data_IF_618266667705
#
_entry.id   IF_618266667705
#
_cell.length_a   1.000
_cell.length_b   1.000
_cell.length_c   1.000
_cell.angle_alpha   90.00
_cell.angle_beta   90.00
_cell.angle_gamma   90.00
#
_symmetry.space_group_name_H-M   'P 1'
#
loop_
_entity.id
_entity.type
_entity.pdbx_description
1 polymer ?
#
# COMPACT_ATOMS: atom_id res chain seq x y z
N UNK A 1 -27.05 25.94 9.02
CA UNK A 1 -26.20 24.83 10.15
C UNK A 1 -24.36 24.99 9.30
N UNK A 2 -23.28 25.96 10.34
CA UNK A 2 -22.22 26.65 9.93
C UNK A 2 -21.19 25.81 9.48
N UNK A 3 -20.82 25.74 8.36
CA UNK A 3 -19.28 24.48 8.37
C UNK A 3 -18.16 25.00 9.36
N UNK A 4 -18.09 25.87 9.70
CA UNK A 4 -17.29 26.21 11.26
C UNK A 4 -17.71 25.70 12.19
N UNK A 5 -19.13 25.10 12.48
CA UNK A 5 -19.17 23.93 13.76
C UNK A 5 -18.78 22.98 13.34
N UNK A 6 -19.17 22.16 12.04
CA UNK A 6 -18.22 21.31 11.39
C UNK A 6 -16.70 20.62 11.88
N UNK A 7 -16.20 22.09 11.38
CA UNK A 7 -14.86 22.03 11.91
C UNK A 7 -14.06 21.80 13.14
N UNK A 8 -14.93 22.66 13.69
CA UNK A 8 -14.93 22.88 14.95
C UNK A 8 -15.09 21.18 15.91
N UNK A 9 -15.76 20.90 15.76
CA UNK A 9 -16.18 19.44 16.15
C UNK A 9 -15.08 18.35 15.96
N UNK A 10 -14.37 18.48 14.23
CA UNK A 10 -13.70 17.46 13.99
C UNK A 10 -12.07 17.45 14.02
N UNK A 11 -12.23 19.32 15.15
CA UNK A 11 -10.60 19.54 15.94
C UNK A 11 -10.54 19.19 16.73
N UNK A 12 -12.10 19.36 17.64
CA UNK A 12 -12.10 18.77 19.13
C UNK A 12 -12.03 17.09 19.58
N UNK A 13 -12.11 16.49 18.34
CA UNK A 13 -12.00 15.22 18.23
C UNK A 13 -10.83 14.45 18.31
N UNK A 14 -10.10 15.11 17.57
CA UNK A 14 -8.87 15.08 17.34
C UNK A 14 -7.50 15.09 18.26
N UNK A 15 -8.23 16.70 18.88
CA UNK A 15 -7.31 16.84 20.55
C UNK A 15 -7.70 16.23 21.59
N UNK A 16 -8.87 15.42 21.65
CA UNK A 16 -9.17 14.26 23.12
C UNK A 16 -8.60 13.31 23.34
N UNK A 17 -7.72 12.88 22.04
CA UNK A 17 -7.52 11.36 22.09
C UNK A 17 -6.08 11.27 22.57
N UNK A 18 -5.32 12.72 22.91
CA UNK A 18 -4.28 12.21 23.31
C UNK A 18 -3.80 12.57 24.70
N UNK A 19 -4.87 12.63 25.47
CA UNK A 19 -4.43 13.00 26.93
C UNK A 19 -5.24 11.23 28.20
N UNK A 20 -4.86 10.50 27.90
CA UNK A 20 -4.77 9.53 29.48
C UNK A 20 -4.48 8.24 29.07
N UNK A 21 -3.09 7.93 30.26
CA UNK A 21 -2.76 6.94 31.02
C UNK A 21 -3.19 7.51 32.53
N UNK A 22 -3.32 6.46 33.11
CA UNK A 22 -2.60 6.08 34.41
C UNK A 22 -3.34 4.92 34.32
N UNK A 23 -2.36 3.78 34.63
CA UNK A 23 -1.51 2.19 36.32
C UNK A 23 -2.83 2.20 36.54
N UNK A 24 -2.51 0.56 36.42
CA UNK A 24 -2.41 -0.07 37.31
C UNK A 24 -3.20 -1.88 36.64
N UNK A 25 -2.26 -2.98 37.44
CA UNK A 25 -2.30 -3.92 38.28
C UNK A 25 -1.68 -4.68 38.05
N UNK A 26 -0.78 -4.80 39.85
CA UNK A 26 0.36 -5.98 39.26
C UNK A 26 -0.49 -7.11 39.95
N UNK A 27 -0.91 -8.13 39.71
CA UNK A 27 -1.18 -9.29 40.98
C UNK A 27 0.14 -10.31 40.68
N UNK A 28 0.74 -10.71 41.40
CA UNK A 28 2.00 -11.91 41.84
C UNK A 28 0.59 -12.99 41.90
N UNK A 29 1.52 -14.24 41.20
CA UNK A 29 1.08 -15.43 41.87
C UNK A 29 2.26 -16.10 41.69
N UNK A 30 3.28 -16.45 42.81
CA UNK A 30 4.31 -17.55 43.10
C UNK A 30 3.90 -19.02 42.86
N UNK A 31 4.44 -20.25 41.97
CA UNK A 31 4.15 -21.11 42.02
C UNK A 31 5.64 -22.08 41.19
N UNK A 32 6.14 -22.93 42.02
CA UNK A 32 7.49 -23.03 41.52
C UNK A 32 7.14 -24.75 40.82
N UNK A 33 8.43 -24.77 40.23
CA UNK A 33 8.94 -26.32 39.52
C UNK A 33 7.93 -27.09 38.73
N UNK A 34 8.45 -27.89 37.63
CA UNK A 34 10.13 -28.39 37.49
C UNK A 34 10.62 -29.10 36.45
N UNK A 35 11.38 -29.51 35.90
CA UNK A 35 12.40 -29.38 34.90
C UNK A 35 11.25 -30.84 34.14
N UNK A 36 11.50 -30.48 32.34
CA UNK A 36 11.26 -31.75 31.48
C UNK A 36 12.20 -30.95 30.31
N UNK A 37 13.12 -31.87 29.39
CA UNK A 37 13.73 -31.52 28.21
C UNK A 37 13.14 -32.07 27.20
N UNK A 38 12.71 -31.65 26.45
CA UNK A 38 13.14 -31.71 24.52
C UNK A 38 11.67 -31.63 24.11
N UNK A 39 12.87 -31.15 22.75
CA UNK A 39 11.71 -30.68 21.55
C UNK A 39 10.51 -29.31 21.37
N UNK A 40 10.79 -28.20 21.42
CA UNK A 40 10.28 -27.25 20.61
C UNK A 40 9.74 -27.75 19.24
N UNK A 41 8.51 -28.57 18.78
CA UNK A 41 8.04 -28.19 17.76
C UNK A 41 6.57 -27.15 18.16
N UNK A 42 7.11 -26.52 17.27
CA UNK A 42 6.32 -25.00 16.97
C UNK A 42 4.98 -25.93 16.62
N UNK A 43 3.92 -26.34 17.41
CA UNK A 43 2.46 -26.46 17.13
C UNK A 43 1.59 -25.47 16.32
N UNK A 44 1.94 -25.23 15.44
CA UNK A 44 0.86 -24.75 14.52
C UNK A 44 0.22 -24.64 15.29
N UNK A 45 -1.19 -23.91 16.32
CA UNK A 45 -2.58 -24.19 16.63
C UNK A 45 -3.08 -23.03 15.44
N UNK A 46 -3.50 -23.55 14.68
CA UNK A 46 -4.69 -23.74 13.62
C UNK A 46 -5.78 -22.94 14.23
N UNK A 47 -5.52 -21.66 15.04
CA UNK A 47 -6.60 -21.24 15.47
C UNK A 47 -7.54 -20.74 14.41
N UNK A 48 -8.59 -20.84 14.47
CA UNK A 48 -9.86 -20.97 13.14
C UNK A 48 -9.58 -19.34 13.05
N UNK A 49 -9.15 -18.58 12.41
CA UNK A 49 -9.33 -17.20 12.35
C UNK A 49 -10.17 -16.90 11.51
N UNK A 50 -11.31 -16.00 12.06
CA UNK A 50 -12.06 -15.34 11.40
C UNK A 50 -11.86 -15.12 9.59
N UNK A 51 -12.73 -16.60 8.94
CA UNK A 51 -12.65 -15.89 7.69
C UNK A 51 -13.67 -14.44 7.15
N UNK A 52 -14.17 -14.55 8.22
CA UNK A 52 -15.43 -13.42 7.94
C UNK A 52 -14.99 -11.98 7.27
N UNK A 53 -15.86 -11.56 6.36
CA UNK A 53 -15.05 -10.76 5.31
C UNK A 53 -15.31 -9.25 6.29
N UNK A 54 -14.41 -8.25 5.36
CA UNK A 54 -14.73 -6.79 5.66
C UNK A 54 -15.91 -6.35 5.16
N UNK A 55 -16.96 -5.35 5.61
CA UNK A 55 -17.74 -5.35 4.84
C UNK A 55 -18.14 -5.18 3.34
N UNK A 56 -19.04 -5.65 2.66
CA UNK A 56 -18.68 -5.72 1.53
C UNK A 56 -18.79 -4.69 0.82
N UNK A 57 -17.63 -4.39 0.17
CA UNK A 57 -17.95 -2.96 -0.61
C UNK A 57 -18.39 -3.10 -1.52
N UNK A 58 -19.44 -2.16 -2.21
CA UNK A 58 -20.09 -1.95 -3.53
C UNK A 58 -19.58 -1.27 -4.17
N UNK A 59 -18.99 -1.52 -5.81
CA UNK A 59 -18.88 -0.45 -6.60
C UNK A 59 -19.26 -0.49 -7.93
N UNK A 60 -20.03 1.05 -8.19
CA UNK A 60 -20.18 1.23 -9.62
C UNK A 60 -19.12 1.15 -10.83
N UNK A 61 -19.99 1.11 -11.86
CA UNK A 61 -19.18 0.84 -13.30
C UNK A 61 -18.39 2.32 -12.86
N UNK A 62 -18.91 3.68 -13.24
CA UNK A 62 -18.03 4.59 -13.05
C UNK A 62 -17.08 4.71 -11.95
N UNK A 63 -17.15 4.42 -10.90
CA UNK A 63 -16.46 4.04 -9.40
C UNK A 63 -14.73 3.41 -9.97
N UNK A 64 -15.32 2.03 -10.52
CA UNK A 64 -14.47 1.32 -11.68
C UNK A 64 -13.65 1.72 -12.64
N UNK A 65 -14.25 2.83 -13.32
CA UNK A 65 -13.44 3.19 -14.47
C UNK A 65 -12.82 4.45 -13.62
N UNK A 66 -13.05 5.26 -13.08
CA UNK A 66 -12.31 6.35 -12.25
C UNK A 66 -11.10 5.66 -11.38
N UNK A 67 -10.98 4.51 -10.98
CA UNK A 67 -10.43 3.84 -9.88
C UNK A 67 -9.15 3.34 -10.99
N UNK A 68 -9.60 3.00 -12.57
CA UNK A 68 -8.58 2.32 -13.10
C UNK A 68 -7.83 3.51 -13.84
N UNK A 69 -8.48 4.79 -13.96
CA UNK A 69 -7.92 5.76 -14.61
C UNK A 69 -6.68 6.72 -13.91
N UNK A 70 -7.14 6.53 -12.10
CA UNK A 70 -6.39 6.87 -11.29
C UNK A 70 -4.86 6.16 -11.37
N UNK A 71 -5.17 4.60 -11.37
CA UNK A 71 -4.14 3.76 -10.99
C UNK A 71 -3.14 3.75 -12.52
N UNK A 72 -3.63 3.88 -13.34
CA UNK A 72 -2.73 4.39 -14.64
C UNK A 72 -1.64 5.65 -14.77
N UNK A 73 -2.17 6.58 -13.59
CA UNK A 73 -1.50 7.66 -13.84
C UNK A 73 -0.63 7.80 -12.64
N UNK A 74 -0.07 6.70 -11.51
CA UNK A 74 0.55 6.70 -10.49
C UNK A 74 1.98 5.68 -11.00
N UNK A 75 3.11 5.49 -11.13
CA UNK A 75 4.01 4.73 -11.74
C UNK A 75 4.96 4.83 -10.00
N UNK A 76 5.38 4.10 -10.27
CA UNK A 76 6.91 3.77 -9.26
C UNK A 76 7.55 5.00 -9.40
N UNK A 77 7.68 5.26 -9.60
CA UNK A 77 8.70 6.83 -10.47
C UNK A 77 8.09 7.52 -9.11
N UNK A 78 6.80 7.96 -10.04
CA UNK A 78 6.21 8.83 -9.07
C UNK A 78 6.30 8.83 -7.23
N UNK A 79 6.00 7.21 -7.20
CA UNK A 79 6.37 7.83 -5.34
C UNK A 79 7.36 7.68 -4.94
N UNK A 80 8.29 7.17 -5.60
CA UNK A 80 9.99 7.88 -5.06
C UNK A 80 10.18 8.79 -5.27
N UNK A 81 9.74 10.31 -5.90
CA UNK A 81 9.34 11.34 -6.16
C UNK A 81 8.68 11.91 -5.61
N UNK A 82 7.70 11.61 -4.71
CA UNK A 82 6.91 11.81 -4.03
C UNK A 82 7.08 11.37 -2.38
N UNK A 83 8.29 11.04 -2.16
CA UNK A 83 9.08 10.37 -0.99
C UNK A 83 8.35 10.55 0.45
N UNK A 84 8.17 11.96 0.74
CA UNK A 84 8.12 12.59 2.04
C UNK A 84 6.54 12.59 2.17
N UNK A 85 5.47 12.03 0.85
CA UNK A 85 3.93 11.84 1.08
C UNK A 85 3.41 10.48 1.21
N UNK A 86 2.62 10.83 2.30
CA UNK A 86 2.01 9.28 2.44
C UNK A 86 1.29 9.33 1.10
N UNK A 87 0.60 7.85 0.75
CA UNK A 87 -0.30 7.50 -0.33
C UNK A 87 -1.48 8.16 -0.50
N UNK A 88 -2.00 8.37 0.49
CA UNK A 88 -3.37 9.17 0.28
C UNK A 88 -2.98 10.67 -0.44
N UNK A 89 -2.52 11.48 0.14
CA UNK A 89 -1.73 12.74 -0.91
C UNK A 89 -1.59 12.38 -2.08
N UNK A 90 -0.58 11.19 -1.86
CA UNK A 90 -0.32 11.38 -3.62
C UNK A 90 -1.18 11.27 -4.33
N UNK A 91 -2.47 10.18 -4.23
CA UNK A 91 -3.96 9.84 -4.35
C UNK A 91 -4.43 11.29 -4.97
N UNK A 92 -4.55 12.26 -4.24
CA UNK A 92 -5.00 13.30 -3.69
C UNK A 92 -4.73 14.02 -4.34
N UNK A 93 -3.12 14.46 -4.72
CA UNK A 93 -2.88 14.90 -6.09
C UNK A 93 -3.08 15.17 -7.12
N UNK A 94 -2.94 13.30 -7.36
CA UNK A 94 -3.68 12.93 -8.89
C UNK A 94 -5.30 13.37 -9.42
N UNK A 95 -5.91 13.29 -8.20
CA UNK A 95 -7.51 13.53 -8.29
C UNK A 95 -7.65 15.09 -8.63
N UNK A 96 -6.63 16.26 -8.24
CA UNK A 96 -6.94 17.10 -8.02
C UNK A 96 -6.22 18.16 -9.76
N UNK A 97 -5.41 17.04 -9.93
CA UNK A 97 -4.83 17.38 -11.88
C UNK A 97 -6.10 16.61 -12.56
N UNK A 98 -6.47 16.06 -12.51
CA UNK A 98 -7.92 15.64 -13.42
C UNK A 98 -8.33 16.73 -14.04
N UNK A 99 -8.89 16.74 -15.47
CA UNK A 99 -8.97 17.78 -15.85
C UNK A 99 -10.25 18.48 -15.22
N UNK A 100 -10.50 19.60 -14.46
CA UNK A 100 -11.85 20.00 -14.09
C UNK A 100 -12.62 20.15 -15.09
N UNK A 101 -13.59 19.28 -15.22
CA UNK A 101 -15.05 18.70 -16.43
C UNK A 101 -16.05 20.30 -15.19
N UNK A 102 -16.19 21.22 -16.08
CA UNK A 102 -16.74 22.36 -15.89
C UNK A 102 -17.95 22.49 -14.35
N UNK A 103 -17.86 23.23 -13.85
CA UNK A 103 -18.46 24.29 -12.72
C UNK A 103 -19.93 23.01 -11.69
N UNK A 104 -20.04 22.07 -11.96
CA UNK A 104 -20.68 21.55 -11.29
C UNK A 104 -20.06 20.54 -10.11
N UNK A 105 -18.92 21.52 -9.16
CA UNK A 105 -17.83 20.65 -8.91
C UNK A 105 -17.92 20.44 -7.53
N UNK A 106 -19.30 21.06 -6.74
CA UNK A 106 -19.69 20.16 -5.69
C UNK A 106 -20.19 18.79 -5.56
N UNK A 107 -21.22 18.43 -6.37
CA UNK A 107 -21.71 17.48 -6.73
C UNK A 107 -20.68 16.36 -7.20
N UNK A 108 -19.87 16.08 -7.72
CA UNK A 108 -18.92 15.68 -7.81
C UNK A 108 -18.04 15.41 -7.20
N UNK A 109 -17.35 15.87 -5.96
CA UNK A 109 -16.47 15.58 -5.00
C UNK A 109 -17.34 15.15 -4.04
N UNK A 110 -18.53 15.25 -3.97
CA UNK A 110 -19.10 14.55 -2.94
C UNK A 110 -19.59 12.85 -3.10
N UNK A 111 -19.52 12.80 -4.38
CA UNK A 111 -19.81 10.91 -4.89
C UNK A 111 -18.14 10.70 -4.91
N UNK A 112 -17.43 11.29 -5.11
CA UNK A 112 -15.71 11.26 -4.91
C UNK A 112 -15.59 10.71 -3.48
N UNK A 113 -15.77 11.03 -2.25
CA UNK A 113 -15.67 11.04 -0.87
C UNK A 113 -16.39 9.64 -0.50
N UNK A 114 -17.25 9.28 -0.88
CA UNK A 114 -17.65 7.63 -1.29
C UNK A 114 -16.87 6.85 -1.83
N UNK A 115 -16.66 6.94 -2.78
CA UNK A 115 -15.27 5.89 -3.55
C UNK A 115 -14.23 5.69 -2.87
N UNK A 116 -13.45 7.26 -2.35
CA UNK A 116 -12.37 7.13 -1.66
C UNK A 116 -12.55 6.51 0.03
N UNK A 117 -13.60 6.90 1.01
CA UNK A 117 -13.72 5.92 2.11
C UNK A 117 -13.51 4.49 1.46
N UNK A 118 -14.34 4.07 0.63
CA UNK A 118 -13.94 2.69 0.13
C UNK A 118 -12.19 1.98 0.07
N UNK A 119 -11.93 3.56 -0.65
CA UNK A 119 -10.22 2.59 -1.17
C UNK A 119 -9.31 3.26 0.22
N UNK A 120 -9.88 3.82 1.06
CA UNK A 120 -9.24 3.80 2.42
C UNK A 120 -9.55 3.16 3.12
N UNK A 121 -10.45 2.78 3.63
CA UNK A 121 -10.59 1.23 4.49
C UNK A 121 -9.23 0.28 3.76
N UNK A 122 -9.54 0.00 2.53
CA UNK A 122 -8.39 -0.88 1.57
C UNK A 122 -6.73 -0.39 2.25
N UNK A 123 -6.25 1.06 2.22
CA UNK A 123 -5.47 2.03 2.50
C UNK A 123 -4.94 1.36 3.63
N UNK A 124 -6.14 1.29 5.35
CA UNK A 124 -5.97 1.20 6.32
C UNK A 124 -5.32 -0.48 6.71
N UNK A 125 -6.18 -1.15 6.18
CA UNK A 125 -6.18 -2.54 6.27
C UNK A 125 -4.70 -3.18 6.50
N UNK A 126 -3.73 -2.83 4.95
CA UNK A 126 -2.49 -3.08 4.59
C UNK A 126 -1.46 -1.90 5.79
N UNK A 127 -1.85 -0.70 5.63
CA UNK A 127 -1.00 0.00 6.51
C UNK A 127 -0.82 -1.07 8.07
N UNK A 128 -2.01 -1.17 8.47
CA UNK A 128 -1.98 -2.21 9.99
C UNK A 128 -1.12 -3.24 10.09
N UNK A 129 -1.11 -3.71 8.51
CA UNK A 129 0.19 -5.80 8.38
C UNK A 129 0.95 -4.67 8.48
N UNK A 130 1.75 -3.74 7.25
CA UNK A 130 2.82 -3.45 7.53
C UNK A 130 3.32 -2.78 9.29
N UNK A 131 2.54 -2.10 9.62
CA UNK A 131 2.60 -1.67 11.33
C UNK A 131 2.63 -2.99 12.25
N UNK A 132 2.21 -4.24 12.25
CA UNK A 132 2.16 -4.94 12.92
C UNK A 132 3.84 -5.76 12.54
N UNK A 133 4.82 -5.37 11.49
CA UNK A 133 5.82 -5.88 11.40
C UNK A 133 6.66 -5.72 12.92
N UNK A 134 7.37 -7.00 13.03
CA UNK A 134 8.40 -7.26 14.23
C UNK A 134 9.35 -5.94 13.97
N UNK A 135 9.21 -5.33 15.21
CA UNK A 135 10.47 -3.82 14.95
C UNK A 135 11.87 -4.82 15.11
N UNK A 136 12.11 -6.21 14.75
CA UNK A 136 13.26 -6.81 14.95
C UNK A 136 12.77 -7.69 13.64
N UNK A 137 12.92 -7.12 12.46
CA UNK A 137 12.07 -8.26 11.09
C UNK A 137 13.41 -9.32 10.53
N UNK A 138 14.47 -9.41 11.48
CA UNK A 138 16.02 -10.12 11.19
C UNK A 138 16.11 -11.21 12.81
N UNK A 139 16.24 -12.27 12.23
CA UNK A 139 16.09 -13.41 13.04
C UNK A 139 17.67 -13.30 13.89
N UNK A 140 17.76 -13.34 14.88
CA UNK A 140 19.38 -13.01 15.04
C UNK A 140 19.93 -14.33 15.76
N UNK A 141 19.26 -15.75 15.26
CA UNK A 141 19.52 -17.27 15.66
C UNK A 141 20.62 -17.68 14.39
N UNK A 142 20.35 -16.62 13.57
CA UNK A 142 21.59 -17.34 12.24
C UNK A 142 23.03 -16.79 11.99
N UNK A 143 23.28 -15.92 13.25
CA UNK A 143 24.53 -15.03 13.26
C UNK A 143 25.28 -15.22 14.22
N UNK A 144 26.86 -16.08 14.47
CA UNK A 144 27.53 -15.80 15.45
C UNK A 144 28.38 -14.93 16.10
N UNK A 145 27.73 -13.71 15.45
CA UNK A 145 27.88 -12.95 16.50
C UNK A 145 27.27 -11.55 15.96
N UNK A 146 27.10 -10.62 17.07
CA UNK A 146 26.23 -9.49 16.73
C UNK A 146 25.81 -8.65 16.21
N UNK A 147 27.42 -8.21 16.07
CA UNK A 147 28.32 -7.10 15.05
C UNK A 147 28.11 -7.55 13.27
N UNK A 148 28.43 -9.28 12.91
CA UNK A 148 27.67 -9.47 11.83
C UNK A 148 26.31 -9.42 11.35
N UNK A 149 25.39 -9.88 12.26
CA UNK A 149 23.69 -9.76 12.05
C UNK A 149 23.91 -8.70 11.39
N UNK A 150 24.16 -7.10 12.60
CA UNK A 150 24.15 -5.91 12.13
C UNK A 150 24.76 -5.15 10.73
N UNK A 151 25.67 -6.11 10.58
CA UNK A 151 26.52 -5.77 9.09
C UNK A 151 25.54 -6.03 7.85
N UNK A 152 24.83 -7.02 7.84
CA UNK A 152 24.04 -7.97 7.07
C UNK A 152 23.01 -7.13 7.07
N UNK A 153 22.20 -6.52 7.73
CA UNK A 153 20.70 -5.70 7.83
C UNK A 153 21.51 -4.64 7.40
N UNK A 154 22.36 -3.75 7.72
CA UNK A 154 23.06 -2.10 7.28
C UNK A 154 23.32 -2.33 5.54
N UNK A 155 23.89 -3.45 4.81
CA UNK A 155 24.30 -3.69 3.49
C UNK A 155 22.76 -4.01 2.91
N UNK A 156 21.87 -4.90 3.63
CA UNK A 156 20.73 -5.33 2.94
C UNK A 156 19.80 -3.64 2.65
N UNK A 157 19.62 -3.13 3.69
CA UNK A 157 19.21 -1.80 3.54
C UNK A 157 19.92 -0.91 3.00
N UNK A 158 20.60 -0.85 3.21
CA UNK A 158 21.64 0.51 1.71
C UNK A 158 21.09 -0.06 0.35
N UNK A 159 21.04 -1.57 0.52
CA UNK A 159 20.73 -1.94 -1.08
C UNK A 159 18.84 -1.37 -1.38
N UNK A 160 18.75 -1.77 -0.59
CA UNK A 160 16.69 -1.47 -1.13
C UNK A 160 16.30 0.32 -0.87
N UNK A 161 16.89 0.63 0.25
CA UNK A 161 16.93 2.66 -0.31
C UNK A 161 17.20 3.00 -1.20
N UNK A 162 18.46 2.26 -1.95
CA UNK A 162 19.26 2.62 -2.85
C UNK A 162 18.64 2.84 -4.48
N UNK A 163 17.34 1.45 -3.82
CA UNK A 163 16.38 1.56 -5.22
C UNK A 163 14.66 2.31 -4.86
N UNK A 164 14.74 3.01 -3.56
CA UNK A 164 13.15 3.41 -3.44
C UNK A 164 13.74 4.97 -2.48
N UNK A 165 14.91 5.44 -3.14
CA UNK A 165 15.39 6.89 -2.62
C UNK A 165 15.59 7.48 -3.63
N UNK A 166 15.37 8.60 -4.23
CA UNK A 166 16.59 9.43 -5.09
C UNK A 166 17.32 10.01 -4.72
N UNK A 167 18.03 10.09 -5.99
CA UNK A 167 20.19 10.33 -5.37
C UNK A 167 20.44 11.49 -4.08
N UNK A 168 19.42 12.65 -4.24
CA UNK A 168 19.47 13.61 -3.23
C UNK A 168 19.24 12.81 -1.87
N UNK A 169 18.16 12.21 -1.60
CA UNK A 169 17.02 11.82 -0.52
C UNK A 169 18.51 10.42 0.05
N UNK A 170 18.99 9.83 -1.10
CA UNK A 170 20.00 8.88 -0.35
C UNK A 170 21.44 9.35 -0.10
N UNK A 171 21.54 10.13 -0.47
CA UNK A 171 22.62 10.80 -0.29
C UNK A 171 23.08 11.44 1.27
N UNK A 172 22.10 11.96 1.62
CA UNK A 172 21.32 12.58 2.61
C UNK A 172 20.93 11.57 3.63
N UNK A 173 20.79 10.62 3.18
CA UNK A 173 20.38 9.09 4.36
C UNK A 173 21.59 8.32 4.69
N UNK A 174 22.80 8.49 3.57
CA UNK A 174 24.25 8.17 4.01
C UNK A 174 25.49 8.79 4.89
N UNK A 175 24.86 10.45 4.42
CA UNK A 175 25.61 11.54 5.33
C UNK A 175 25.23 11.41 6.93
N UNK A 176 23.59 10.87 7.20
CA UNK A 176 23.14 10.93 8.45
C UNK A 176 23.76 9.38 9.26
N UNK A 177 23.81 8.15 8.40
CA UNK A 177 24.57 7.20 8.90
C UNK A 177 26.04 7.87 9.03
N UNK A 178 27.12 9.11 8.74
CA UNK A 178 28.45 9.05 9.01
C UNK A 178 29.25 8.49 7.54
N UNK A 179 28.42 8.06 7.13
CA UNK A 179 29.16 7.44 5.71
C UNK A 179 28.73 8.32 4.11
N UNK A 180 30.31 9.47 4.63
CA UNK A 180 30.78 10.72 3.52
C UNK A 180 31.15 9.79 2.23
N UNK A 181 30.19 10.11 1.23
CA UNK A 181 31.08 9.83 0.01
C UNK A 181 31.22 11.30 -0.57
N UNK A 182 32.26 11.84 -0.25
CA UNK A 182 32.86 12.89 -0.67
C UNK A 182 33.58 12.69 -1.93
N UNK A 183 33.62 14.02 -2.77
CA UNK A 183 34.20 13.89 -4.24
C UNK A 183 34.20 13.19 -5.24
N UNK A 184 32.48 12.79 -5.61
CA UNK A 184 32.09 12.05 -6.75
C UNK A 184 30.66 13.40 -6.75
N UNK A 185 30.79 13.36 -7.97
CA UNK A 185 29.11 13.68 -9.22
C UNK A 185 28.75 12.28 -9.09
N UNK A 186 28.13 11.56 -8.51
CA UNK A 186 26.93 10.23 -8.50
C UNK A 186 26.01 10.43 -9.72
N UNK A 187 25.83 10.33 -10.56
CA UNK A 187 24.80 10.27 -11.81
C UNK A 187 23.34 9.30 -11.21
N UNK A 188 23.64 7.97 -10.68
CA UNK A 188 23.03 6.91 -10.42
C UNK A 188 22.99 6.47 -8.48
N UNK A 189 21.73 5.97 -7.43
CA UNK A 189 21.80 5.10 -6.49
C UNK A 189 22.90 4.23 -6.40
N UNK A 190 23.73 3.39 -7.76
CA UNK A 190 24.27 2.31 -7.76
C UNK A 190 25.86 2.86 -7.28
N UNK A 191 26.01 3.89 -8.04
CA UNK A 191 27.49 4.24 -8.11
C UNK A 191 27.57 4.47 -6.39
N UNK A 192 26.88 5.57 -5.91
CA UNK A 192 26.47 5.78 -4.55
C UNK A 192 26.47 4.72 -3.65
N UNK A 193 25.97 3.49 -3.95
CA UNK A 193 25.72 2.63 -3.13
C UNK A 193 26.94 1.77 -3.14
N UNK A 194 27.27 1.09 -4.37
CA UNK A 194 28.91 0.63 -4.46
C UNK A 194 29.99 1.13 -3.79
N UNK A 195 29.90 2.91 -3.64
CA UNK A 195 31.21 3.43 -3.26
C UNK A 195 30.76 3.80 -1.35
N UNK A 196 29.50 3.49 -1.53
CA UNK A 196 28.68 3.72 0.49
C UNK A 196 29.96 2.10 1.20
N UNK A 197 29.34 1.21 0.08
CA UNK A 197 29.71 -0.25 0.56
C UNK A 197 31.17 -0.79 0.46
N UNK A 198 31.97 0.11 0.19
CA UNK A 198 33.75 0.20 0.26
C UNK A 198 33.18 1.01 1.71
N UNK A 199 33.16 2.27 1.81
CA UNK A 199 33.05 2.71 3.13
C UNK A 199 32.85 1.99 4.07
N UNK A 200 31.63 1.42 4.08
CA UNK A 200 31.07 0.54 5.73
C UNK A 200 31.99 -0.68 5.70
N UNK A 201 32.66 -1.12 4.18
CA UNK A 201 33.68 -2.37 4.54
C UNK A 201 35.30 -1.95 5.69
N UNK A 202 35.28 -1.10 5.32
CA UNK A 202 36.56 -0.25 5.79
C UNK A 202 36.24 0.05 7.37
N UNK A 203 35.21 0.61 7.75
CA UNK A 203 34.60 1.06 8.84
C UNK A 203 34.87 -0.26 9.92
N UNK A 204 33.99 -1.56 8.92
CA UNK A 204 33.83 -2.44 10.08
C UNK A 204 34.96 -3.55 10.42
N UNK A 205 36.00 -3.03 9.04
CA UNK A 205 37.38 -4.15 9.48
C UNK A 205 37.91 -3.71 10.27
N UNK A 206 37.91 -2.33 11.09
CA UNK A 206 38.45 -1.50 12.30
C UNK A 206 37.71 -2.07 13.82
N UNK A 207 37.27 -3.50 14.15
CA UNK A 207 36.71 -3.82 14.62
C UNK A 207 37.19 -3.18 16.45
N UNK A 208 38.55 -3.50 16.33
CA UNK A 208 39.40 -3.00 17.75
C UNK A 208 38.54 -1.99 17.73
N UNK A 209 38.63 -0.86 17.46
CA UNK A 209 37.90 0.80 17.90
C UNK A 209 36.74 0.85 18.61
N UNK A 210 36.58 1.42 19.54
CA UNK A 210 35.18 1.99 20.68
C UNK A 210 33.59 2.66 19.27
N UNK A 211 34.65 3.33 18.52
CA UNK A 211 34.44 3.97 17.36
C UNK A 211 33.77 3.63 16.29
N UNK A 212 33.92 2.30 16.22
CA UNK A 212 33.42 1.96 14.78
C UNK A 212 32.12 0.56 15.46
N UNK A 213 32.06 0.53 16.40
CA UNK A 213 30.98 -0.22 17.57
C UNK A 213 29.95 0.54 17.40
N UNK A 214 30.12 2.21 17.69
CA UNK A 214 28.86 3.01 17.97
C UNK A 214 28.23 3.17 16.57
N UNK A 215 29.27 3.51 15.90
CA UNK A 215 28.87 3.99 14.43
C UNK A 215 27.95 2.80 13.75
N UNK A 216 28.21 1.66 13.68
CA UNK A 216 27.66 0.47 13.71
C UNK A 216 26.67 0.15 13.61
N UNK A 217 26.05 0.49 15.45
CA UNK A 217 24.92 0.56 16.29
C UNK A 217 24.19 1.92 15.28
N UNK A 218 24.35 3.01 15.69
CA UNK A 218 23.96 4.21 15.01
C UNK A 218 23.04 3.74 13.38
N UNK A 219 23.89 3.50 12.38
CA UNK A 219 23.63 3.08 11.12
C UNK A 219 22.20 1.34 11.56
N UNK A 220 22.76 0.62 11.78
CA UNK A 220 21.38 -0.24 12.46
C UNK A 220 20.42 0.44 13.38
N UNK A 221 20.48 1.33 13.77
CA UNK A 221 18.99 1.61 14.64
C UNK A 221 18.40 3.02 13.32
N UNK A 222 19.30 3.62 12.20
CA UNK A 222 18.82 4.45 11.09
C UNK A 222 18.16 3.51 10.03
N UNK A 223 18.74 2.38 9.86
CA UNK A 223 18.42 1.17 9.10
C UNK A 223 17.48 0.27 8.88
N UNK A 224 16.82 0.12 10.00
CA UNK A 224 15.87 -0.90 10.86
C UNK A 224 14.37 -0.25 10.11
N UNK A 225 14.18 0.87 9.89
CA UNK A 225 12.55 1.51 9.15
C UNK A 225 12.37 1.14 8.09
N UNK A 226 10.88 1.04 8.15
CA UNK A 226 10.39 1.15 7.03
C UNK A 226 10.02 2.32 6.48
N UNK A 227 10.58 2.73 5.20
CA UNK A 227 10.31 4.27 4.72
C UNK A 227 9.19 4.25 4.44
N UNK A 228 8.31 5.63 3.76
CA UNK A 228 7.01 6.09 3.33
C UNK A 228 7.19 5.82 1.69
N UNK A 229 8.11 5.79 1.50
CA UNK A 229 8.40 5.20 0.13
C UNK A 229 8.18 3.51 -0.27
N UNK A 230 8.65 3.02 0.82
CA UNK A 230 8.43 1.36 0.81
C UNK A 230 6.98 1.10 0.82
N UNK A 231 6.90 2.01 2.40
CA UNK A 231 4.97 1.50 2.87
C UNK A 231 4.11 2.00 1.50
N UNK A 232 4.14 3.20 0.86
CA UNK A 232 2.91 3.92 -0.44
C UNK A 232 3.46 2.59 -1.16
N UNK A 233 4.63 2.55 -2.09
CA UNK A 233 4.82 0.85 -3.26
C UNK A 233 4.27 0.09 -2.85
N UNK A 234 4.36 -0.66 -1.44
CA UNK A 234 3.23 -2.24 -0.77
C UNK A 234 1.80 -1.72 -0.59
N UNK A 235 1.45 -0.62 -0.07
CA UNK A 235 -0.18 -0.79 -0.31
C UNK A 235 -0.44 -0.33 -1.80
N UNK A 236 -0.03 0.39 -2.35
CA UNK A 236 -0.48 0.88 -3.85
C UNK A 236 -0.32 -0.46 -4.92
N UNK A 237 0.70 -0.96 -4.72
CA UNK A 237 0.40 -2.83 -5.46
C UNK A 237 -0.96 -3.28 -5.11
N UNK A 238 -1.16 -3.66 -3.65
CA UNK A 238 -2.33 -4.20 -3.22
C UNK A 238 -3.40 -3.05 -3.88
N UNK A 239 -3.17 -2.09 -4.30
CA UNK A 239 -4.98 -1.19 -4.79
C UNK A 239 -4.84 -1.27 -5.82
N UNK A 240 -3.71 -1.84 -6.62
CA UNK A 240 -3.89 -2.30 -8.24
C UNK A 240 -4.57 -3.43 -8.25
N UNK A 241 -4.28 -4.46 -7.45
CA UNK A 241 -5.10 -5.86 -7.52
C UNK A 241 -6.02 -5.95 -7.05
N UNK A 242 -6.65 -5.22 -5.53
CA UNK A 242 -7.95 -5.14 -5.63
C UNK A 242 -8.80 -4.49 -6.45
N UNK A 243 -8.36 -3.38 -7.42
CA UNK A 243 -8.96 -2.94 -8.36
C UNK A 243 -9.54 -3.79 -9.72
N UNK A 244 -7.98 -4.34 -9.73
CA UNK A 244 -8.03 -5.71 -11.41
C UNK A 244 -8.88 -6.74 -10.82
N UNK A 245 -9.19 -7.21 -9.91
CA UNK A 245 -10.43 -7.86 -9.18
C UNK A 245 -11.68 -7.58 -8.95
N UNK A 246 -11.79 -6.50 -9.20
CA UNK A 246 -13.18 -5.62 -9.47
C UNK A 246 -13.75 -5.50 -11.09
N UNK A 247 -12.63 -5.39 -11.60
CA UNK A 247 -12.31 -5.39 -13.33
C UNK A 247 -13.11 -6.60 -13.44
N UNK A 248 -12.49 -7.72 -13.72
CA UNK A 248 -12.47 -9.34 -13.38
C UNK A 248 -14.06 -9.75 -12.90
N UNK A 249 -14.63 -9.17 -12.25
CA UNK A 249 -15.86 -9.45 -11.32
C UNK A 249 -17.13 -8.72 -12.49
N UNK A 250 -16.47 -7.38 -12.89
CA UNK A 250 -17.78 -7.11 -13.64
C UNK A 250 -17.35 -7.33 -14.96
N UNK A 251 -16.26 -7.57 -15.61
CA UNK A 251 -16.11 -8.93 -17.11
C UNK A 251 -17.03 -10.11 -17.03
N UNK A 252 -16.70 -10.73 -16.03
CA UNK A 252 -17.57 -12.24 -15.63
C UNK A 252 -19.42 -11.81 -15.66
N UNK A 253 -19.64 -10.75 -14.74
CA UNK A 253 -20.99 -10.30 -14.70
C UNK A 253 -21.30 -9.91 -15.98
N UNK A 254 -20.83 -9.12 -17.05
CA UNK A 254 -20.93 -8.77 -17.86
C UNK A 254 -21.18 -10.07 -18.83
N UNK A 255 -20.28 -11.16 -19.13
CA UNK A 255 -20.24 -11.89 -19.87
C UNK A 255 -21.45 -13.07 -19.48
N UNK A 256 -21.49 -13.30 -18.18
CA UNK A 256 -22.98 -13.93 -18.11
C UNK A 256 -24.60 -13.10 -17.86
N UNK A 257 -24.64 -12.05 -18.13
CA UNK A 257 -26.11 -11.25 -18.06
C UNK A 257 -25.85 -9.93 -19.64
N UNK A 258 -25.43 -10.21 -20.26
CA UNK A 258 -24.79 -9.43 -21.94
C UNK A 258 -26.12 -8.79 -22.20
N UNK A 259 -27.58 -9.53 -22.26
CA UNK A 259 -28.70 -8.70 -22.73
C UNK A 259 -29.70 -7.61 -21.27
N UNK A 260 -29.18 -7.86 -20.11
CA UNK A 260 -29.36 -7.14 -19.39
C UNK A 260 -28.44 -5.28 -19.32
N UNK A 261 -27.54 -5.43 -19.38
CA UNK A 261 -25.88 -4.58 -19.76
C UNK A 261 -26.46 -3.99 -20.98
N UNK A 262 -26.53 -4.71 -22.15
CA UNK A 262 -26.73 -3.97 -22.84
C UNK A 262 -27.56 -3.04 -23.25
N UNK A 263 -28.96 -3.54 -22.68
CA UNK A 263 -30.30 -2.96 -22.36
C UNK A 263 -30.58 -1.84 -21.51
N UNK A 264 -29.52 -2.09 -20.55
CA UNK A 264 -29.56 -0.81 -19.20
C UNK A 264 -28.62 0.07 -19.78
N UNK A 265 -27.35 0.14 -20.41
CA UNK A 265 -25.94 0.81 -21.50
C UNK A 265 -27.15 1.48 -22.27
N UNK A 266 -28.02 0.60 -22.93
CA UNK A 266 -28.39 1.43 -24.27
C UNK A 266 -29.36 2.63 -23.73
N UNK A 267 -30.51 2.11 -22.66
CA UNK A 267 -31.86 3.39 -22.16
C UNK A 267 -30.82 4.40 -21.60
N UNK A 268 -29.71 4.36 -21.23
CA UNK A 268 -29.11 5.71 -20.88
C UNK A 268 -28.04 6.48 -21.66
N UNK A 269 -27.77 5.78 -23.00
CA UNK A 269 -27.14 6.19 -24.57
C UNK A 269 -28.48 7.02 -25.12
N UNK A 270 -29.98 6.39 -24.72
CA UNK A 270 -31.26 6.70 -25.61
C UNK A 270 -31.36 8.33 -24.79
N UNK A 271 -31.18 8.31 -23.02
CA UNK A 271 -31.46 9.00 -22.32
C UNK A 271 -30.84 10.93 -22.58
N UNK A 272 -29.99 10.88 -23.64
CA UNK A 272 -29.04 12.05 -24.29
C UNK A 272 -28.19 13.05 -23.72
N UNK A 273 -26.94 11.86 -23.44
CA UNK A 273 -25.79 12.83 -23.33
C UNK A 273 -24.57 12.78 -24.03
N UNK A 274 -24.66 11.89 -25.22
CA UNK A 274 -23.35 12.05 -25.97
C UNK A 274 -24.12 11.68 -27.71
N UNK A 275 -23.52 12.70 -28.60
CA UNK A 275 -23.62 12.17 -29.90
C UNK A 275 -22.50 11.77 -30.42
N UNK A 276 -21.70 11.15 -29.58
CA UNK A 276 -20.37 10.44 -30.16
C UNK A 276 -20.92 8.53 -29.42
N UNK A 277 -20.97 7.51 -30.87
CA UNK A 277 -21.43 6.53 -30.78
C UNK A 277 -19.94 5.65 -30.45
N UNK A 278 -19.11 5.74 -29.10
CA UNK A 278 -18.35 4.39 -29.33
C UNK A 278 -19.17 3.50 -28.22
N UNK A 279 -19.29 2.74 -28.40
CA UNK A 279 -20.02 1.60 -27.34
C UNK A 279 -19.32 1.81 -26.28
N UNK A 280 -19.97 1.15 -25.04
CA UNK A 280 -18.94 0.66 -24.02
C UNK A 280 -18.73 -0.40 -24.12
N UNK A 281 -17.14 -0.82 -24.51
CA UNK A 281 -17.05 -1.69 -25.18
C UNK A 281 -16.27 -2.45 -24.22
N UNK A 282 -16.24 -3.87 -23.20
CA UNK A 282 -16.06 -4.94 -22.51
C UNK A 282 -14.53 -4.47 -22.81
N UNK A 283 -14.10 -4.61 -24.01
CA UNK A 283 -12.84 -4.76 -24.39
C UNK A 283 -11.53 -4.24 -23.61
N UNK A 284 -12.54 -2.54 -23.32
CA UNK A 284 -11.64 -1.42 -22.46
C UNK A 284 -11.21 -1.81 -21.82
N UNK A 285 -12.85 -2.58 -20.76
CA UNK A 285 -12.16 -3.17 -19.43
C UNK A 285 -11.38 -4.67 -19.67
N UNK A 286 -11.38 -4.81 -20.48
CA UNK A 286 -10.57 -6.71 -20.58
C UNK A 286 -8.58 -6.12 -21.00
N UNK A 287 -8.57 -5.08 -21.54
CA UNK A 287 -7.30 -4.09 -21.83
C UNK A 287 -6.72 -3.68 -20.59
N UNK A 288 -7.89 -2.82 -19.69
CA UNK A 288 -7.56 -3.03 -18.15
C UNK A 288 -7.23 -3.62 -17.58
N UNK A 289 -7.56 -4.92 -17.42
CA UNK A 289 -7.49 -5.83 -16.77
C UNK A 289 -5.51 -5.68 -17.07
N UNK A 290 -5.04 -5.72 -18.22
CA UNK A 290 -3.69 -6.38 -18.66
C UNK A 290 -2.47 -5.24 -18.25
N UNK A 291 -3.44 -4.19 -18.67
CA UNK A 291 -2.74 -2.70 -18.45
C UNK A 291 -2.21 -2.61 -17.13
N UNK A 292 -2.90 -2.87 -15.36
CA UNK A 292 -3.02 -2.68 -14.21
C UNK A 292 -2.68 -4.22 -13.69
N UNK A 293 -2.03 -5.57 -14.31
CA UNK A 293 -1.59 -6.50 -14.41
C UNK A 293 0.15 -5.89 -15.02
N UNK A 294 0.44 -5.32 -16.12
CA UNK A 294 1.77 -4.46 -16.22
C UNK A 294 2.17 -3.72 -15.25
N UNK A 295 1.37 -2.79 -14.69
CA UNK A 295 1.84 -2.07 -13.64
C UNK A 295 2.27 -2.73 -12.15
N UNK A 296 1.38 -3.19 -12.12
CA UNK A 296 1.26 -4.64 -10.75
C UNK A 296 2.83 -5.50 -10.62
N UNK A 297 2.77 -5.90 -11.44
CA UNK A 297 4.19 -6.23 -12.28
C UNK A 297 5.41 -5.66 -12.07
N UNK A 298 5.63 -4.46 -12.72
CA UNK A 298 5.84 -2.92 -12.54
C UNK A 298 6.71 -3.29 -10.58
N UNK A 299 5.65 -2.62 -9.96
CA UNK A 299 5.49 -2.68 -8.71
C UNK A 299 6.36 -4.04 -7.76
N UNK A 300 5.79 -5.06 -8.32
CA UNK A 300 6.20 -6.63 -7.64
C UNK A 300 7.35 -6.39 -7.91
N UNK A 301 8.12 -6.13 -9.10
CA UNK A 301 9.80 -6.34 -9.45
C UNK A 301 10.54 -5.07 -8.88
N UNK A 302 9.89 -4.54 -7.63
CA UNK A 302 10.68 -3.80 -7.04
C UNK A 302 10.77 -4.26 -5.36
N UNK A 303 9.40 -4.64 -4.91
CA UNK A 303 8.78 -4.89 -3.79
C UNK A 303 9.59 -6.49 -3.84
N UNK A 304 10.17 -7.04 -4.31
CA UNK A 304 10.76 -8.53 -4.14
C UNK A 304 12.03 -8.76 -3.68
N UNK A 305 12.69 -7.34 -4.30
CA UNK A 305 13.98 -6.55 -3.74
C UNK A 305 14.20 -6.08 -2.75
N UNK A 306 13.47 -5.50 -2.22
CA UNK A 306 12.94 -5.12 -0.92
C UNK A 306 13.03 -5.91 0.12
N UNK A 307 14.07 -6.15 1.36
CA UNK A 307 14.28 -7.49 2.16
C UNK A 307 13.37 -6.92 2.79
N UNK A 308 13.24 -5.53 3.46
CA UNK A 308 12.21 -4.91 4.46
C UNK A 308 10.96 -6.34 4.95
N UNK A 309 10.16 -5.91 3.33
CA UNK A 309 8.99 -6.53 3.30
C UNK A 309 8.96 -8.13 2.66
N UNK A 310 9.97 -8.71 3.06
CA UNK A 310 10.02 -10.21 2.74
C UNK A 310 9.65 -11.20 4.11
N UNK A 311 8.98 -10.12 4.93
CA UNK A 311 8.73 -10.68 6.16
C UNK A 311 7.59 -12.37 6.28
N UNK A 312 7.82 -12.70 7.40
CA UNK A 312 6.98 -13.64 7.22
C UNK A 312 6.01 -13.71 9.00
N UNK A 313 5.44 -14.79 9.07
CA UNK A 313 3.89 -14.98 9.56
C UNK A 313 3.51 -13.57 10.71
N UNK A 314 3.12 -12.54 9.82
CA UNK A 314 2.77 -11.61 10.22
C UNK A 314 1.13 -11.61 10.86
N UNK A 315 1.09 -11.01 12.08
CA UNK A 315 -0.29 -11.02 12.84
C UNK A 315 -0.60 -9.60 13.19
N UNK A 316 -1.69 -9.26 12.47
CA UNK A 316 -2.12 -7.86 12.59
C UNK A 316 -3.43 -7.82 13.00
N UNK A 317 -4.33 -7.23 13.63
CA UNK A 317 -5.74 -6.70 13.77
C UNK A 317 -5.86 -5.38 12.92
N UNK A 318 -7.37 -5.39 12.46
CA UNK A 318 -8.18 -4.72 12.09
C UNK A 318 -9.47 -4.84 12.02
N UNK A 319 -10.24 -3.64 12.21
CA UNK A 319 -11.90 -3.84 12.64
C UNK A 319 -11.99 -4.68 13.79
N UNK A 320 -11.26 -4.96 15.21
CA UNK A 320 -11.83 -5.90 16.32
C UNK A 320 -10.94 -7.12 15.74
N UNK A 321 -10.85 -7.42 14.39
CA UNK A 321 -10.22 -8.77 13.92
C UNK A 321 -9.12 -9.09 13.81
N UNK A 322 -8.37 -10.20 14.19
CA UNK A 322 -7.16 -10.94 14.06
C UNK A 322 -7.05 -11.39 13.06
N UNK A 323 -6.13 -10.88 11.37
CA UNK A 323 -5.36 -11.38 10.97
C UNK A 323 -4.42 -12.00 11.27
N UNK A 324 -3.94 -13.40 10.46
CA UNK A 324 -2.80 -14.01 10.07
C UNK A 324 -2.61 -13.91 8.91
N UNK A 325 -0.75 -13.92 8.22
CA UNK A 325 -0.38 -14.02 6.40
C UNK A 325 1.03 -14.63 7.30
N UNK A 326 0.99 -15.91 6.41
CA UNK A 326 1.97 -16.13 6.32
C UNK A 326 3.29 -15.88 5.98
N UNK A 327 3.31 -14.46 4.65
CA UNK A 327 4.31 -14.35 3.91
C UNK A 327 3.48 -12.76 4.00
N UNK A 328 4.18 -11.95 4.13
CA UNK A 328 3.80 -10.33 3.99
C UNK A 328 3.78 -9.82 2.38
N UNK A 329 4.31 -10.19 1.58
CA UNK A 329 4.64 -10.14 0.02
C UNK A 329 3.88 -11.83 -0.44
N UNK A 330 2.97 -11.42 -1.44
CA UNK A 330 2.02 -12.72 -1.71
C UNK A 330 2.11 -12.47 -3.30
N UNK A 331 2.09 -13.72 -3.56
CA UNK A 331 1.91 -13.71 -5.59
C UNK A 331 0.40 -12.81 -6.08
N UNK A 332 0.33 -12.44 -7.55
CA UNK A 332 -0.68 -11.77 -7.85
C UNK A 332 -1.75 -12.85 -7.74
N UNK A 333 -1.84 -14.31 -7.90
CA UNK A 333 -2.09 -15.02 -7.79
C UNK A 333 -2.99 -15.34 -5.98
N UNK A 334 -1.74 -15.39 -5.85
CA UNK A 334 -2.45 -15.45 -3.85
C UNK A 334 -3.23 -14.27 -3.32
N UNK A 335 -2.45 -13.26 -3.73
CA UNK A 335 -3.44 -11.83 -3.49
C UNK A 335 -5.22 -12.24 -4.07
N UNK A 336 -5.33 -12.23 -5.30
CA UNK A 336 -6.62 -12.11 -5.97
C UNK A 336 -7.51 -13.23 -4.95
N UNK A 337 -6.67 -14.75 -4.35
CA UNK A 337 -7.56 -15.75 -3.61
C UNK A 337 -7.56 -15.39 -2.12
N UNK A 338 -7.05 -14.17 -1.91
CA UNK A 338 -6.96 -13.70 -0.29
C UNK A 338 -7.79 -12.11 -0.79
N UNK A 339 -8.14 -11.85 -1.39
CA UNK A 339 -8.66 -10.59 -1.34
C UNK A 339 -10.28 -10.96 -1.64
N UNK A 340 -10.25 -11.91 -2.09
CA UNK A 340 -11.77 -12.52 -2.68
C UNK A 340 -12.36 -13.06 -1.05
N UNK A 341 -11.64 -13.20 -0.30
CA UNK A 341 -12.09 -13.91 1.15
C UNK A 341 -11.83 -12.74 1.99
N UNK A 342 -10.87 -11.26 1.83
CA UNK A 342 -10.68 -10.14 2.97
C UNK A 342 -12.26 -9.23 2.46
N UNK A 343 -11.88 -8.91 1.26
CA UNK A 343 -12.78 -7.90 1.11
C UNK A 343 -13.96 -7.81 -0.63
N UNK A 344 -14.78 -8.44 0.53
CA UNK A 344 -15.78 -9.20 -0.89
C UNK A 344 -16.60 -8.07 -1.48
N UNK A 345 -15.53 -7.82 -1.87
CA UNK A 345 -16.01 -6.51 -3.19
C UNK A 345 -16.95 -7.18 -4.99
N UNK A 346 -18.20 -6.14 -4.65
CA UNK A 346 -19.17 -7.16 -5.71
C UNK A 346 -19.10 -6.18 -6.76
N UNK A 347 -19.37 -6.02 -7.65
CA UNK A 347 -20.01 -5.13 -8.89
C UNK A 347 -21.69 -5.10 -8.04
N UNK A 348 -22.30 -4.06 -8.26
CA UNK A 348 -23.69 -4.05 -7.72
C UNK A 348 -24.38 -3.51 -8.59
N UNK A 349 -25.71 -4.51 -9.10
CA UNK A 349 -26.47 -4.24 -10.54
C UNK A 349 -27.34 -2.56 -9.89
N UNK A 350 -27.09 -2.13 -8.82
CA UNK A 350 -28.40 -0.70 -8.42
C UNK A 350 -26.99 0.26 -7.91
N UNK A 351 -27.10 1.03 -8.98
CA UNK A 351 -26.50 2.36 -8.76
C UNK A 351 -27.09 3.61 -9.52
N UNK A 352 -27.58 3.08 -10.93
CA UNK A 352 -28.05 4.34 -11.84
C UNK A 352 -29.14 4.75 -11.36
N UNK A 353 -29.45 4.93 -10.06
CA UNK A 353 -30.49 5.82 -9.62
C UNK A 353 -29.99 7.36 -10.03
N UNK A 354 -30.72 8.19 -9.79
CA UNK A 354 -30.61 9.55 -10.29
C UNK A 354 -29.78 10.23 -9.64
N UNK A 355 -28.74 9.63 -8.94
CA UNK A 355 -27.68 10.36 -7.99
C UNK A 355 -26.57 9.83 -8.47
N UNK A 356 -25.96 9.81 -9.66
CA UNK A 356 -24.64 9.68 -9.91
C UNK A 356 -24.21 10.10 -11.77
N UNK A 357 -25.32 10.96 -11.67
CA UNK A 357 -25.88 11.37 -13.49
C UNK A 357 -24.78 12.13 -13.75
N UNK A 358 -23.84 13.18 -12.86
CA UNK A 358 -22.71 13.71 -13.30
C UNK A 358 -21.37 12.93 -13.14
N UNK A 359 -21.44 11.94 -12.19
CA UNK A 359 -20.26 11.09 -13.00
C UNK A 359 -19.90 10.16 -13.93
N UNK A 360 -21.01 10.45 -15.06
CA UNK A 360 -21.25 9.79 -16.58
C UNK A 360 -19.78 9.72 -17.29
N UNK A 361 -19.31 11.45 -16.69
CA UNK A 361 -17.93 11.59 -17.24
C UNK A 361 -16.70 11.23 -17.36
N UNK A 362 -16.88 10.12 -15.77
CA UNK A 362 -15.99 8.85 -16.05
C UNK A 362 -16.59 7.11 -16.61
N UNK A 363 -17.55 7.31 -17.07
CA UNK A 363 -17.59 6.26 -18.19
C UNK A 363 -16.60 6.06 -19.36
N UNK A 364 -16.16 7.21 -19.44
CA UNK A 364 -14.94 7.10 -20.47
C UNK A 364 -13.80 6.53 -20.55
N UNK A 365 -13.50 5.11 -19.83
CA UNK A 365 -12.73 4.27 -20.23
C UNK A 365 -13.60 4.37 -21.86
N UNK A 366 -14.55 4.53 -21.76
CA UNK A 366 -15.82 4.48 -22.95
C UNK A 366 -15.40 5.27 -23.99
N UNK A 367 -14.94 7.13 -23.75
CA UNK A 367 -14.36 7.54 -24.70
C UNK A 367 -13.28 8.71 -24.88
N UNK A 368 -12.28 8.35 -25.69
CA UNK A 368 -11.60 9.45 -25.95
C UNK A 368 -10.04 8.55 -26.22
N UNK A 369 -9.72 8.35 -27.90
CA UNK A 369 -8.72 9.05 -27.97
C UNK A 369 -9.48 10.54 -29.46
N UNK A 370 -9.16 11.13 -29.03
CA UNK A 370 -9.67 12.37 -30.21
C UNK A 370 -8.41 12.41 -31.10
N UNK A 371 -8.11 11.40 -32.18
CA UNK A 371 -7.12 12.07 -33.29
C UNK A 371 -8.17 13.48 -34.09
#
# INVERSE_FOLDING_TARGET
>A
MNIYFLILILTQFYLTNEMENPASKRQKLEGESSSSKNTDKLEYVQQNIPTSPIPKMKFSLVEISFLINLLNKIGVEKIIDKSTKNIISIIQDEINFLPKLSQTEENYLFHFNGTFDKIYEVIVYHKNMLNALPKEVYNKETHKSEERFKKVIIEKRLRDLSLTMNVEDYNGFLKKCEICVENKDFNTNKEMYEEAMKILNKIIKSEEDCWSKRASFLMYKKCKGITNVEKNIFIFWHLIVFIQMLVKSFVEFYRKNNNYYKNELLSYYIAGLTDNREEISIKKYEKAVDELKEIADNFMSVIEKLNILQSKNIIFEFNEKKFERKNLIISLEEAEEEQSHVFNAKFSENYFTGEHKEMFIFLPLIYLDKV
#
